data_IF_371036297156
#
_entry.id   IF_371036297156
#
_cell.length_a   1.000
_cell.length_b   1.000
_cell.length_c   1.000
_cell.angle_alpha   90.00
_cell.angle_beta   90.00
_cell.angle_gamma   90.00
#
_symmetry.space_group_name_H-M   'P 1'
#
loop_
_entity.id
_entity.type
_entity.pdbx_description
1 polymer ?
#
# COMPACT_ATOMS: atom_id res chain seq x y z
N UNK A 1 32.11 -12.29 21.67
CA UNK A 1 32.03 -13.98 22.47
C UNK A 1 31.64 -13.55 23.99
N UNK A 2 30.44 -14.49 24.25
CA UNK A 2 29.99 -14.73 25.89
C UNK A 2 30.83 -16.24 26.24
N UNK A 3 30.33 -17.03 25.89
CA UNK A 3 31.01 -18.54 25.67
C UNK A 3 31.35 -19.39 25.01
N UNK A 4 32.01 -20.49 24.72
CA UNK A 4 32.27 -21.36 23.63
C UNK A 4 32.44 -22.99 24.36
N UNK A 5 31.67 -23.72 23.65
CA UNK A 5 31.25 -25.41 24.36
C UNK A 5 32.04 -25.63 22.67
N UNK A 6 33.40 -26.27 22.75
CA UNK A 6 33.37 -27.16 21.37
C UNK A 6 33.18 -26.03 20.10
N UNK A 7 32.62 -26.77 19.05
CA UNK A 7 32.08 -25.66 18.05
C UNK A 7 30.87 -25.10 18.45
N UNK A 8 30.36 -24.99 19.28
CA UNK A 8 29.22 -23.95 19.86
C UNK A 8 29.59 -22.87 20.24
N UNK A 9 29.55 -21.65 19.35
CA UNK A 9 30.04 -20.45 20.03
C UNK A 9 28.38 -19.61 20.60
N UNK A 10 28.61 -19.24 21.71
CA UNK A 10 27.29 -17.78 22.03
C UNK A 10 28.38 -16.63 22.15
N UNK A 11 27.78 -15.69 20.80
CA UNK A 11 28.23 -14.19 20.59
C UNK A 11 27.16 -13.40 20.74
N UNK A 12 27.36 -12.21 21.45
CA UNK A 12 26.82 -11.44 21.97
C UNK A 12 27.16 -10.45 20.45
N UNK A 13 26.59 -9.57 20.10
CA UNK A 13 26.61 -8.38 19.46
C UNK A 13 26.02 -6.93 19.67
N UNK A 14 26.91 -5.81 20.12
CA UNK A 14 26.00 -4.58 20.59
C UNK A 14 25.15 -4.30 19.28
N UNK A 15 23.87 -3.54 19.77
CA UNK A 15 22.95 -3.36 18.51
C UNK A 15 22.82 -1.67 18.01
N UNK A 16 23.27 -1.17 19.25
CA UNK A 16 23.52 0.38 18.85
C UNK A 16 24.71 0.85 17.72
N UNK A 17 23.84 1.96 16.90
CA UNK A 17 23.94 2.18 15.46
C UNK A 17 23.49 1.06 14.53
N UNK A 18 23.28 -0.31 14.74
CA UNK A 18 22.66 -1.33 13.69
C UNK A 18 20.96 -1.22 14.01
N UNK A 19 20.22 -0.59 14.92
CA UNK A 19 18.60 -1.32 15.02
C UNK A 19 18.41 0.25 14.32
N UNK A 20 17.57 0.14 14.34
CA UNK A 20 16.74 0.94 13.28
C UNK A 20 15.84 1.86 14.48
N UNK A 21 16.17 1.62 15.66
CA UNK A 21 15.18 2.42 17.26
C UNK A 21 16.78 2.48 17.68
N UNK A 22 16.27 3.49 18.74
CA UNK A 22 16.87 4.62 19.51
C UNK A 22 17.03 3.86 21.02
N UNK A 23 17.75 4.54 21.53
CA UNK A 23 17.39 3.91 23.49
C UNK A 23 16.50 4.71 23.67
N UNK A 24 16.11 5.54 23.09
CA UNK A 24 14.59 6.61 23.23
C UNK A 24 13.36 6.25 22.58
N UNK A 25 13.42 5.07 22.22
CA UNK A 25 12.42 4.59 21.38
C UNK A 25 12.30 5.24 20.00
N UNK A 26 12.36 6.28 19.46
CA UNK A 26 12.41 6.88 18.80
C UNK A 26 13.33 6.46 16.93
N UNK A 27 12.32 6.42 16.11
CA UNK A 27 13.39 5.32 14.95
C UNK A 27 13.97 6.54 14.43
N UNK A 28 15.68 5.44 14.01
CA UNK A 28 16.96 6.48 13.87
C UNK A 28 17.12 6.06 12.59
N UNK A 29 16.95 6.84 11.72
CA UNK A 29 17.09 6.65 9.90
C UNK A 29 18.81 7.39 9.74
N UNK A 30 19.28 7.72 10.70
CA UNK A 30 20.96 6.92 10.06
C UNK A 30 21.68 5.83 11.05
N UNK A 31 21.16 4.71 11.58
CA UNK A 31 21.01 3.38 11.36
C UNK A 31 22.04 2.55 10.91
N UNK A 32 22.63 1.75 10.44
CA UNK A 32 22.95 1.16 9.59
C UNK A 32 22.32 0.24 9.19
N UNK A 33 21.30 -0.31 9.44
CA UNK A 33 20.59 -0.88 8.51
C UNK A 33 19.38 -0.23 7.87
N UNK A 34 18.98 0.94 8.34
CA UNK A 34 18.38 2.06 7.55
C UNK A 34 18.88 2.20 6.08
N UNK A 35 20.50 2.46 6.51
CA UNK A 35 21.26 2.90 5.77
C UNK A 35 21.73 1.45 4.32
N UNK A 36 21.94 0.24 4.67
CA UNK A 36 22.03 -0.86 4.29
C UNK A 36 20.41 -1.51 3.22
N UNK A 37 19.40 -1.47 3.60
CA UNK A 37 18.15 -1.39 3.25
C UNK A 37 17.54 -0.12 2.07
N UNK A 38 18.12 1.09 2.29
CA UNK A 38 18.12 2.06 1.72
C UNK A 38 19.05 2.37 0.31
N UNK A 39 19.55 1.10 0.28
CA UNK A 39 21.27 1.19 -0.42
C UNK A 39 20.25 0.74 -2.23
N UNK A 40 21.19 1.30 -2.92
CA UNK A 40 20.99 0.86 -4.45
C UNK A 40 21.67 0.67 -5.24
N UNK A 41 23.97 0.11 -4.65
CA UNK A 41 24.43 -1.24 -5.34
C UNK A 41 23.89 -2.08 -4.66
N UNK A 42 24.46 -3.12 -5.66
CA UNK A 42 24.40 -4.56 -5.31
C UNK A 42 25.23 -5.31 -3.86
N UNK A 43 26.30 -4.33 -3.72
CA UNK A 43 27.23 -4.04 -2.42
C UNK A 43 25.90 -4.52 -1.17
N UNK A 44 24.62 -3.77 -0.99
CA UNK A 44 23.43 -3.81 0.01
C UNK A 44 23.25 -4.55 0.17
N UNK A 45 23.23 -5.78 -0.68
CA UNK A 45 22.64 -6.83 -1.25
C UNK A 45 23.56 -8.07 0.31
N UNK A 46 24.58 -7.83 -0.38
CA UNK A 46 25.83 -8.85 0.50
C UNK A 46 25.57 -8.48 2.11
N UNK A 47 25.18 -6.88 2.07
CA UNK A 47 25.50 -6.35 3.61
C UNK A 47 24.15 -6.97 4.30
N UNK A 48 23.03 -7.27 3.72
CA UNK A 48 21.67 -8.00 4.35
C UNK A 48 22.30 -9.18 4.52
N UNK A 49 22.62 -10.38 3.99
CA UNK A 49 23.20 -11.83 4.29
C UNK A 49 23.95 -11.85 5.43
N UNK A 50 24.15 -10.88 5.94
CA UNK A 50 25.04 -10.96 7.19
C UNK A 50 24.39 -12.27 8.26
N UNK A 51 24.65 -12.87 8.71
CA UNK A 51 23.85 -14.07 9.99
C UNK A 51 23.66 -12.94 11.02
N UNK A 52 24.35 -11.76 11.25
CA UNK A 52 23.93 -11.15 12.51
C UNK A 52 22.40 -10.32 11.89
N UNK A 53 22.16 -9.69 10.83
CA UNK A 53 21.66 -8.57 9.99
C UNK A 53 20.25 -9.54 9.96
N UNK A 54 20.49 -10.98 9.24
CA UNK A 54 19.46 -11.57 8.97
C UNK A 54 18.55 -11.96 10.37
N UNK A 55 19.66 -12.42 11.06
CA UNK A 55 18.44 -13.19 12.85
C UNK A 55 17.81 -11.61 12.82
N UNK A 56 18.54 -10.41 12.99
CA UNK A 56 17.70 -9.62 13.69
C UNK A 56 16.11 -9.43 12.87
N UNK A 57 16.46 -9.26 11.85
CA UNK A 57 15.26 -9.26 10.97
C UNK A 57 14.69 -10.38 10.90
N UNK A 58 14.28 -11.51 10.96
CA UNK A 58 13.55 -12.86 11.39
C UNK A 58 13.13 -12.42 12.82
N UNK A 59 14.03 -12.14 13.54
CA UNK A 59 13.31 -11.89 15.25
C UNK A 59 12.27 -10.55 15.31
N UNK A 60 12.46 -9.72 14.67
CA UNK A 60 11.65 -8.38 14.17
C UNK A 60 10.28 -9.18 13.43
N UNK A 61 10.27 -9.92 12.26
CA UNK A 61 9.31 -10.41 12.28
C UNK A 61 8.60 -11.15 12.52
N UNK A 62 9.05 -12.01 13.04
CA UNK A 62 8.13 -12.97 14.10
C UNK A 62 7.67 -12.14 15.00
N UNK A 63 8.16 -11.10 15.92
CA UNK A 63 7.32 -10.70 16.97
C UNK A 63 6.50 -9.55 16.92
N UNK A 64 6.39 -8.57 15.79
CA UNK A 64 6.34 -7.42 15.40
C UNK A 64 5.52 -7.52 14.28
N UNK A 65 6.24 -7.77 12.54
CA UNK A 65 5.92 -7.51 11.87
C UNK A 65 4.69 -8.45 11.05
N UNK A 66 4.63 -9.77 11.42
CA UNK A 66 3.92 -10.72 10.86
C UNK A 66 2.36 -10.63 11.78
N UNK A 67 2.28 -10.12 12.94
CA UNK A 67 0.85 -10.08 12.96
C UNK A 67 0.42 -8.60 12.55
N UNK A 68 1.00 -7.53 12.36
CA UNK A 68 0.86 -6.10 11.42
C UNK A 68 0.24 -6.58 10.37
N UNK A 69 1.19 -7.73 9.63
CA UNK A 69 0.46 -7.80 8.19
C UNK A 69 -0.29 -8.64 7.99
N UNK A 70 -0.39 -9.07 9.14
CA UNK A 70 -2.14 -10.15 8.72
C UNK A 70 -3.19 -9.15 9.11
N UNK A 71 -2.97 -8.50 9.98
CA UNK A 71 -3.81 -7.30 10.48
C UNK A 71 -4.62 -6.43 9.23
N UNK A 72 -3.56 -5.84 8.72
CA UNK A 72 -3.58 -5.13 7.06
C UNK A 72 -4.04 -5.50 6.03
N UNK A 73 -3.99 -6.86 5.62
CA UNK A 73 -4.38 -8.17 5.33
C UNK A 73 -5.47 -8.29 5.00
N UNK A 74 -6.03 -8.28 6.26
CA UNK A 74 -7.50 -8.33 6.50
C UNK A 74 -8.36 -7.16 6.44
N UNK A 75 -7.71 -6.24 6.71
CA UNK A 75 -8.74 -5.26 6.88
C UNK A 75 -8.81 -4.78 5.35
N UNK A 76 -7.90 -5.07 3.79
CA UNK A 76 -7.37 -4.77 2.75
C UNK A 76 -8.67 -5.77 2.19
N UNK A 77 -8.52 -7.40 2.49
CA UNK A 77 -9.61 -8.32 2.05
C UNK A 77 -10.78 -7.87 1.85
N UNK A 78 -11.62 -7.45 3.71
CA UNK A 78 -12.32 -7.33 3.65
C UNK A 78 -13.06 -5.59 3.14
N UNK A 79 -11.77 -4.56 2.98
CA UNK A 79 -12.20 -3.72 2.09
C UNK A 79 -12.49 -4.26 0.61
N UNK A 80 -11.60 -4.84 -0.27
CA UNK A 80 -12.00 -4.80 -1.41
C UNK A 80 -13.26 -6.06 -1.65
N UNK A 81 -13.57 -6.70 -0.85
CA UNK A 81 -14.59 -7.61 -0.76
C UNK A 81 -15.89 -6.60 -0.62
N UNK A 82 -15.76 -5.74 0.40
CA UNK A 82 -16.89 -4.83 0.58
C UNK A 82 -17.02 -3.67 -0.86
N UNK A 83 -16.21 -3.69 -1.37
CA UNK A 83 -16.23 -2.42 -2.93
C UNK A 83 -16.77 -3.42 -3.95
N UNK A 84 -16.53 -4.85 -3.97
CA UNK A 84 -16.47 -5.55 -4.59
C UNK A 84 -18.09 -5.49 -4.79
N UNK A 85 -18.79 -5.81 -3.41
CA UNK A 85 -20.27 -6.21 -3.28
C UNK A 85 -20.84 -5.17 -3.46
N UNK A 86 -20.42 -3.62 -3.38
CA UNK A 86 -21.18 -2.52 -3.42
C UNK A 86 -20.90 -2.14 -4.70
N UNK A 87 -20.28 -2.11 -5.39
CA UNK A 87 -19.68 -2.18 -6.98
C UNK A 87 -21.03 -3.02 -7.87
N UNK A 88 -20.93 -4.67 -7.61
CA UNK A 88 -21.96 -5.51 -7.95
C UNK A 88 -23.33 -5.83 -8.51
N UNK A 89 -23.72 -4.87 -6.57
CA UNK A 89 -24.98 -4.58 -6.05
C UNK A 89 -25.68 -3.45 -6.80
N UNK A 90 -24.92 -2.47 -7.09
CA UNK A 90 -25.40 -0.86 -7.62
C UNK A 90 -26.09 -1.36 -8.82
N UNK A 91 -27.49 -0.92 -8.61
CA UNK A 91 -28.93 -0.82 -10.07
C UNK A 91 -29.69 0.53 -9.61
N UNK A 92 -28.69 1.87 -9.92
CA UNK A 92 -29.46 3.09 -10.48
C UNK A 92 -31.14 3.05 -10.75
N UNK A 93 -31.12 1.76 -11.47
CA UNK A 93 -32.62 2.10 -11.91
C UNK A 93 -33.84 1.44 -11.60
N UNK A 94 -33.64 -0.04 -11.22
CA UNK A 94 -34.46 -1.10 -11.47
C UNK A 94 -34.82 -1.07 -9.68
N UNK A 95 -36.23 -1.77 -10.06
CA UNK A 95 -36.79 -1.80 -8.66
C UNK A 95 -36.36 -2.94 -8.01
N UNK A 96 -35.40 -3.06 -6.99
CA UNK A 96 -34.53 -4.17 -6.34
C UNK A 96 -35.41 -4.49 -5.04
N UNK A 97 -34.68 -5.63 -4.84
CA UNK A 97 -35.77 -6.69 -3.48
C UNK A 97 -34.79 -5.95 -2.19
N UNK A 98 -36.07 -5.14 -1.43
CA UNK A 98 -35.17 -4.89 -0.42
C UNK A 98 -33.95 -5.02 0.57
N UNK A 99 -33.83 -6.51 0.41
CA UNK A 99 -32.86 -7.24 0.94
C UNK A 99 -31.41 -6.86 -0.03
N UNK A 100 -31.35 -6.48 -1.39
CA UNK A 100 -30.45 -6.53 -1.90
C UNK A 100 -30.07 -5.01 -1.53
N UNK A 101 -31.28 -3.89 -1.70
CA UNK A 101 -30.79 -2.21 -1.11
C UNK A 101 -29.64 -2.65 0.36
N UNK A 102 -30.24 -2.83 1.17
CA UNK A 102 -29.85 -3.02 2.55
C UNK A 102 -28.34 -3.64 2.42
N UNK A 103 -28.20 -4.61 1.46
CA UNK A 103 -26.80 -4.87 1.65
C UNK A 103 -26.03 -4.35 0.74
N UNK A 104 -26.53 -3.27 -0.21
CA UNK A 104 -25.47 -2.47 -0.86
C UNK A 104 -25.07 -1.21 0.14
N UNK A 105 -25.76 -0.79 0.82
CA UNK A 105 -26.04 0.26 1.98
C UNK A 105 -24.99 0.28 3.11
N UNK A 106 -25.06 -1.24 3.12
CA UNK A 106 -24.57 -1.98 4.52
C UNK A 106 -22.76 -1.68 3.73
N UNK A 107 -22.61 -2.29 3.03
CA UNK A 107 -20.80 -2.74 1.79
C UNK A 107 -21.03 -1.37 1.44
N UNK A 108 -21.57 -0.14 1.02
CA UNK A 108 -20.96 1.11 0.75
C UNK A 108 -20.53 1.28 2.27
N UNK A 109 -21.22 1.76 3.03
CA UNK A 109 -20.59 2.64 4.35
C UNK A 109 -19.47 1.59 4.84
N UNK A 110 -19.64 0.41 4.78
CA UNK A 110 -18.08 -0.29 4.99
C UNK A 110 -16.92 0.17 3.93
N UNK A 111 -17.13 0.15 2.88
CA UNK A 111 -15.81 0.80 2.04
C UNK A 111 -15.57 2.53 2.38
N UNK A 112 -16.50 3.06 2.92
CA UNK A 112 -16.36 4.66 3.05
C UNK A 112 -15.85 4.44 4.27
N UNK A 113 -16.07 3.63 5.27
CA UNK A 113 -15.35 3.86 6.58
C UNK A 113 -14.57 3.10 6.87
N UNK A 114 -14.00 2.07 5.64
CA UNK A 114 -12.94 1.94 5.69
C UNK A 114 -11.83 2.51 4.94
N UNK A 115 -12.03 3.61 4.28
CA UNK A 115 -11.34 4.62 3.27
C UNK A 115 -11.03 5.58 4.76
N UNK A 116 -11.89 6.01 5.03
CA UNK A 116 -11.69 7.28 6.05
C UNK A 116 -10.52 6.70 7.43
N UNK A 117 -10.63 5.35 8.07
CA UNK A 117 -9.74 4.36 8.73
C UNK A 117 -8.24 4.60 7.80
N UNK A 118 -8.13 4.59 6.58
CA UNK A 118 -7.15 3.73 6.25
C UNK A 118 -6.31 5.17 5.88
N UNK A 119 -7.10 6.45 5.63
CA UNK A 119 -6.26 7.63 5.36
C UNK A 119 -5.78 8.17 6.67
N UNK A 120 -6.80 8.19 7.92
CA UNK A 120 -6.80 9.01 8.73
C UNK A 120 -6.28 8.26 10.40
N UNK A 121 -6.85 6.89 10.33
CA UNK A 121 -6.19 6.59 11.71
C UNK A 121 -4.44 5.80 10.84
N UNK A 122 -4.61 5.25 10.03
CA UNK A 122 -3.21 4.43 9.36
C UNK A 122 -2.13 4.99 8.86
N UNK A 123 -2.50 6.02 8.11
CA UNK A 123 -1.41 7.27 8.21
C UNK A 123 -0.90 8.49 9.13
N UNK A 124 -1.80 8.40 9.74
CA UNK A 124 -1.74 9.39 11.26
C UNK A 124 -0.61 8.38 12.05
N UNK A 125 -0.77 7.46 12.24
CA UNK A 125 0.03 6.43 12.95
C UNK A 125 1.51 6.62 12.01
N UNK A 126 1.64 6.12 11.11
CA UNK A 126 2.73 5.86 10.48
C UNK A 126 3.69 7.44 10.25
N UNK A 127 2.80 8.46 10.28
CA UNK A 127 3.20 9.91 9.89
C UNK A 127 4.31 10.24 11.87
N UNK A 128 3.08 9.66 12.52
CA UNK A 128 3.79 10.00 13.57
C UNK A 128 4.75 9.14 14.29
N UNK A 129 5.17 8.05 13.57
CA UNK A 129 6.18 6.89 14.03
C UNK A 129 7.41 7.57 12.95
N UNK A 130 7.10 7.51 11.85
CA UNK A 130 8.57 7.84 10.94
C UNK A 130 8.91 9.36 11.23
N UNK A 131 7.81 10.50 11.04
CA UNK A 131 8.24 11.62 10.85
C UNK A 131 7.58 12.20 9.13
N UNK A 132 6.79 13.47 8.64
CA UNK A 132 6.97 13.92 7.52
C UNK A 132 7.60 13.75 5.95
N UNK A 133 8.89 14.16 6.83
CA UNK A 133 9.69 14.31 5.89
C UNK A 133 10.12 12.39 4.69
N UNK A 134 10.19 11.66 6.27
CA UNK A 134 10.85 10.56 5.66
C UNK A 134 9.44 9.51 5.35
N UNK A 135 8.53 10.10 5.52
CA UNK A 135 6.99 9.13 5.01
C UNK A 135 7.04 10.14 3.84
N UNK A 136 6.57 10.93 3.21
CA UNK A 136 7.18 11.43 1.81
C UNK A 136 8.15 10.60 0.62
N UNK A 137 9.29 10.50 1.25
CA UNK A 137 10.05 9.47 0.86
C UNK A 137 9.83 8.20 0.14
N UNK A 138 9.20 7.78 1.83
CA UNK A 138 8.59 6.34 1.56
C UNK A 138 7.75 6.08 0.76
N UNK A 139 6.55 6.82 0.64
CA UNK A 139 5.61 7.11 -0.76
C UNK A 139 6.00 6.78 -1.70
N UNK A 140 6.79 7.49 -2.21
CA UNK A 140 7.96 7.52 -3.48
C UNK A 140 8.14 6.41 -4.13
N UNK A 141 8.80 5.48 -3.13
CA UNK A 141 9.72 4.21 -3.14
C UNK A 141 8.09 3.11 -2.99
N UNK A 142 7.21 3.63 -2.51
CA UNK A 142 6.23 1.80 -2.62
C UNK A 142 5.46 2.83 -3.60
N UNK A 143 4.89 2.73 -4.87
CA UNK A 143 3.74 3.22 -6.44
C UNK A 143 2.51 2.96 -5.31
N UNK A 144 2.62 1.72 -5.51
CA UNK A 144 1.24 0.72 -5.03
C UNK A 144 0.69 1.14 -3.71
N UNK A 145 1.02 1.59 -3.05
CA UNK A 145 0.61 2.61 -1.57
C UNK A 145 0.40 3.27 -1.41
N UNK A 146 1.06 4.38 -2.49
CA UNK A 146 0.63 6.14 -2.84
C UNK A 146 -0.96 5.95 -4.20
N UNK A 147 -0.89 4.77 -4.68
CA UNK A 147 -2.14 4.54 -5.80
C UNK A 147 -2.88 4.31 -5.30
N UNK A 148 -3.29 3.47 -3.78
CA UNK A 148 -4.06 3.33 -3.00
C UNK A 148 -4.72 4.18 -2.29
N UNK A 149 -4.09 5.44 -1.62
CA UNK A 149 -4.74 6.34 -1.26
C UNK A 149 -5.02 7.43 -1.79
N UNK A 150 -4.56 7.42 -3.33
CA UNK A 150 -5.24 8.38 -4.51
C UNK A 150 -6.94 7.70 -4.67
N UNK A 151 -6.75 6.41 -4.52
CA UNK A 151 -8.00 6.13 -4.63
C UNK A 151 -9.05 5.99 -3.72
N UNK A 152 -8.52 6.10 -2.21
CA UNK A 152 -9.58 6.39 -1.07
C UNK A 152 -10.15 7.64 -0.86
N UNK A 153 -9.18 8.38 -1.37
CA UNK A 153 -9.50 10.27 -1.78
C UNK A 153 -10.59 10.01 -2.70
N UNK A 154 -10.45 9.69 -4.02
CA UNK A 154 -11.41 9.32 -4.92
C UNK A 154 -12.70 8.62 -4.33
N UNK A 155 -12.72 7.62 -3.79
CA UNK A 155 -14.23 7.03 -3.04
C UNK A 155 -14.77 8.15 -1.88
N UNK A 156 -14.12 8.52 -1.14
CA UNK A 156 -14.74 9.84 -0.44
C UNK A 156 -14.91 10.67 -0.92
N UNK A 157 -14.46 11.46 -2.33
CA UNK A 157 -14.77 12.51 -3.12
C UNK A 157 -16.28 12.37 -3.85
N UNK A 158 -16.42 10.75 -4.39
CA UNK A 158 -17.22 10.09 -4.73
C UNK A 158 -18.73 10.40 -3.65
N UNK A 159 -18.45 10.12 -2.68
CA UNK A 159 -19.71 10.10 -1.42
C UNK A 159 -20.65 11.76 -1.48
N UNK A 160 -19.68 12.71 -1.84
CA UNK A 160 -20.73 14.35 -1.70
C UNK A 160 -21.07 14.18 -2.87
N UNK A 161 -20.33 13.87 -3.89
CA UNK A 161 -21.48 13.63 -5.19
C UNK A 161 -22.72 12.62 -4.95
N UNK A 162 -22.48 11.46 -4.85
CA UNK A 162 -23.87 10.78 -4.76
C UNK A 162 -24.83 11.93 -3.65
N UNK A 163 -24.54 12.32 -2.76
CA UNK A 163 -25.47 13.46 -1.87
C UNK A 163 -26.25 13.96 -2.67
N UNK A 164 -25.28 14.83 -3.30
CA UNK A 164 -25.44 16.06 -4.37
C UNK A 164 -26.60 15.72 -5.56
N UNK A 165 -26.01 14.52 -5.78
CA UNK A 165 -26.98 13.94 -6.82
C UNK A 165 -28.67 13.55 -6.42
N UNK A 166 -28.79 13.20 -5.00
CA UNK A 166 -29.78 12.68 -3.97
C UNK A 166 -31.16 13.84 -3.81
N UNK A 167 -30.00 15.25 -3.63
CA UNK A 167 -30.47 16.12 -3.14
C UNK A 167 -31.02 17.46 -4.28
N UNK A 168 -30.51 17.39 -5.07
CA UNK A 168 -30.46 18.16 -6.59
C UNK A 168 -31.49 17.40 -7.82
N UNK A 169 -31.10 15.85 -7.88
CA UNK A 169 -31.82 15.18 -8.78
C UNK A 169 -31.52 15.62 -10.28
N UNK A 170 -30.08 15.94 -10.31
CA UNK A 170 -29.30 16.41 -11.36
C UNK A 170 -28.24 15.18 -11.66
N UNK A 171 -28.77 14.36 -12.97
CA UNK A 171 -28.32 13.30 -13.80
C UNK A 171 -26.48 13.64 -13.50
N UNK A 172 -25.96 14.89 -14.02
CA UNK A 172 -24.47 14.93 -14.10
C UNK A 172 -23.54 14.15 -12.96
N UNK A 173 -24.23 14.45 -11.52
CA UNK A 173 -23.46 13.95 -10.48
C UNK A 173 -23.33 12.62 -10.31
N UNK A 174 -24.26 11.81 -11.10
CA UNK A 174 -24.65 10.42 -10.95
C UNK A 174 -23.42 9.87 -11.83
N UNK A 175 -23.42 10.63 -13.62
CA UNK A 175 -21.89 10.04 -14.61
C UNK A 175 -20.60 10.74 -12.95
N UNK A 176 -20.57 11.55 -12.53
CA UNK A 176 -19.27 12.24 -12.01
C UNK A 176 -18.88 11.12 -11.22
N UNK A 177 -19.98 10.60 -10.27
CA UNK A 177 -19.99 9.32 -9.12
C UNK A 177 -18.91 8.12 -9.86
N UNK A 178 -20.25 8.11 -10.99
CA UNK A 178 -19.40 6.69 -11.47
C UNK A 178 -18.04 6.53 -12.17
N UNK A 179 -17.99 7.56 -12.85
CA UNK A 179 -16.05 7.91 -13.26
C UNK A 179 -15.62 7.99 -12.16
N UNK A 180 -15.36 8.39 -10.87
CA UNK A 180 -14.75 8.84 -9.80
C UNK A 180 -14.31 6.99 -9.48
N UNK A 181 -15.45 6.36 -9.02
CA UNK A 181 -15.36 5.09 -8.46
C UNK A 181 -14.51 4.49 -9.96
N UNK A 182 -14.82 4.39 -11.17
CA UNK A 182 -14.42 3.46 -12.09
C UNK A 182 -13.38 3.57 -12.23
N UNK A 183 -12.41 4.61 -11.76
CA UNK A 183 -11.20 5.44 -11.70
C UNK A 183 -10.46 4.79 -10.69
N UNK A 184 -11.07 4.43 -9.23
CA UNK A 184 -10.44 4.45 -8.24
C UNK A 184 -10.67 3.09 -7.68
N UNK A 185 -11.18 1.66 -8.39
CA UNK A 185 -11.37 0.21 -8.49
C UNK A 185 -9.76 0.03 -8.71
N UNK A 186 -9.28 0.13 -9.96
CA UNK A 186 -7.92 -0.63 -10.28
C UNK A 186 -7.04 0.18 -9.16
N UNK A 187 -6.72 0.92 -8.67
CA UNK A 187 -5.64 1.55 -7.77
C UNK A 187 -6.03 0.48 -6.28
N UNK A 188 -7.41 0.59 -5.83
CA UNK A 188 -7.77 -0.60 -4.70
C UNK A 188 -6.75 -1.86 -4.73
N UNK A 189 -7.43 -2.15 -5.77
CA UNK A 189 -7.05 -3.92 -6.53
C UNK A 189 -5.40 -4.03 -6.09
N UNK A 190 -5.08 -2.86 -6.70
CA UNK A 190 -3.30 -3.14 -7.34
C UNK A 190 -2.92 -2.71 -6.04
N UNK A 191 -3.18 -2.62 -4.64
CA UNK A 191 -2.62 -2.42 -3.40
C UNK A 191 -2.10 -4.08 -2.96
N UNK A 192 -3.16 -4.96 -3.42
CA UNK A 192 -2.81 -6.29 -3.27
C UNK A 192 -1.35 -6.72 -3.59
N UNK A 193 -0.96 -6.24 -4.53
CA UNK A 193 0.62 -5.93 -4.76
C UNK A 193 1.72 -5.86 -3.68
N UNK A 194 1.42 -4.82 -2.90
CA UNK A 194 2.15 -4.58 -1.64
C UNK A 194 1.89 -5.85 -0.75
N UNK A 195 1.43 -6.77 -0.57
CA UNK A 195 1.17 -7.97 0.43
C UNK A 195 2.07 -8.70 -0.64
N UNK A 196 2.02 -9.19 -1.54
CA UNK A 196 2.68 -9.96 -2.68
C UNK A 196 4.12 -9.90 -2.55
N UNK A 197 4.83 -8.84 -2.12
CA UNK A 197 6.12 -8.57 -1.92
C UNK A 197 6.48 -9.30 -0.99
N UNK A 198 5.84 -9.91 0.10
CA UNK A 198 6.79 -10.55 1.26
C UNK A 198 6.95 -12.25 0.66
N UNK A 199 6.55 -12.78 -0.58
CA UNK A 199 6.51 -14.34 -0.76
C UNK A 199 7.95 -13.97 -1.64
N UNK A 200 8.80 -14.56 -1.52
CA UNK A 200 10.45 -14.43 -2.33
C UNK A 200 10.05 -14.92 -3.95
N UNK A 201 9.32 -15.79 -4.36
CA UNK A 201 9.05 -15.60 -5.87
C UNK A 201 8.64 -14.70 -6.21
N UNK A 202 6.98 -15.02 -5.81
CA UNK A 202 5.94 -13.13 -6.02
C UNK A 202 6.53 -11.99 -6.10
N UNK A 203 7.33 -11.64 -4.99
CA UNK A 203 8.22 -10.62 -4.60
C UNK A 203 9.37 -10.22 -5.59
N UNK A 204 10.06 -10.67 -5.85
CA UNK A 204 10.87 -10.55 -7.12
C UNK A 204 10.48 -10.21 -8.71
N UNK A 205 9.04 -10.95 -8.43
CA UNK A 205 8.16 -10.85 -10.12
C UNK A 205 7.76 -9.54 -9.96
N UNK A 206 7.20 -8.95 -8.58
CA UNK A 206 6.58 -8.02 -8.65
C UNK A 206 7.63 -6.61 -8.65
N UNK A 207 8.74 -6.75 -8.36
CA UNK A 207 9.53 -5.84 -8.43
C UNK A 207 9.80 -5.85 -10.36
N UNK A 208 10.08 -6.95 -10.54
CA UNK A 208 10.86 -7.01 -11.93
C UNK A 208 9.65 -6.05 -13.00
N UNK A 209 8.35 -6.47 -12.76
CA UNK A 209 7.15 -5.79 -13.51
C UNK A 209 7.33 -4.38 -13.51
N UNK A 210 7.60 -4.10 -12.18
CA UNK A 210 7.44 -2.34 -11.47
C UNK A 210 8.91 -1.98 -12.52
N UNK A 211 10.04 -2.54 -12.78
CA UNK A 211 11.42 -1.80 -13.82
C UNK A 211 10.28 -2.13 -15.21
N UNK A 212 9.83 -2.86 -15.47
CA UNK A 212 9.23 -3.41 -17.07
C UNK A 212 8.54 -2.22 -17.23
N UNK A 213 7.18 -1.79 -15.89
CA UNK A 213 6.53 -0.76 -16.30
C UNK A 213 7.41 0.95 -16.33
N UNK A 214 7.96 0.52 -15.65
CA UNK A 214 8.92 2.06 -15.31
C UNK A 214 9.87 2.64 -16.26
N UNK A 215 10.44 1.54 -16.98
CA UNK A 215 11.32 1.96 -18.01
C UNK A 215 10.49 1.58 -19.69
N UNK A 216 9.95 0.47 -19.39
CA UNK A 216 9.23 0.04 -20.96
C UNK A 216 8.46 1.07 -21.50
N UNK A 217 7.62 0.90 -20.52
CA UNK A 217 6.26 1.00 -20.85
C UNK A 217 5.96 2.39 -21.38
N UNK A 218 6.24 3.34 -19.78
CA UNK A 218 6.76 4.82 -20.26
C UNK A 218 7.68 5.37 -21.19
N UNK A 219 8.68 4.76 -21.94
CA UNK A 219 9.30 4.88 -23.01
C UNK A 219 8.19 4.39 -24.41
N UNK A 220 7.42 3.85 -24.61
CA UNK A 220 6.15 2.87 -25.62
C UNK A 220 5.08 4.32 -25.57
N UNK A 221 4.66 4.83 -24.24
CA UNK A 221 3.78 5.40 -23.90
C UNK A 221 3.95 7.09 -24.53
N UNK A 222 5.34 7.42 -24.69
CA UNK A 222 5.87 8.61 -24.93
C UNK A 222 6.32 8.98 -26.41
N UNK A 223 6.25 7.67 -27.18
CA UNK A 223 6.16 6.93 -28.49
C UNK A 223 4.70 6.94 -29.12
N UNK A 224 3.67 6.79 -28.36
CA UNK A 224 2.64 6.86 -28.71
C UNK A 224 2.08 7.93 -28.64
N UNK A 225 2.15 8.94 -27.69
CA UNK A 225 1.69 9.88 -27.73
C UNK A 225 2.16 10.69 -29.00
N UNK A 226 3.42 10.49 -29.09
CA UNK A 226 4.05 11.74 -30.62
C UNK A 226 3.21 10.79 -31.97
N UNK A 227 3.37 9.68 -31.56
CA UNK A 227 2.76 9.52 -33.13
C UNK A 227 1.22 9.68 -33.17
N UNK A 228 0.56 9.64 -32.23
CA UNK A 228 -1.02 9.97 -32.21
C UNK A 228 -0.93 11.72 -32.48
N UNK A 229 -0.40 12.30 -32.26
CA UNK A 229 -0.41 13.79 -32.34
C UNK A 229 0.10 14.45 -33.77
N UNK A 230 1.40 13.37 -33.92
CA UNK A 230 1.82 13.57 -35.50
C UNK A 230 0.65 12.82 -36.81
N UNK A 231 -0.31 12.25 -36.41
CA UNK A 231 -1.30 11.82 -37.48
C UNK A 231 -2.61 12.23 -37.17
N UNK A 232 -2.65 12.75 -36.43
CA UNK A 232 -3.58 13.29 -35.78
C UNK A 232 -4.26 14.62 -36.29
N UNK A 233 -2.77 15.37 -36.68
CA UNK A 233 -2.79 16.89 -37.16
C UNK A 233 -3.23 16.70 -38.31
#
# INVERSE_FOLDING_TARGET
EIWRYSNIKCCTYPLRGIDTITDGGQIDWNSSLMSIVSGKTEDHLDMLDNMVIERLLNDKWSSFARVTFVRQLVLLCLHLLSLTTAVFLRNPRGDQPLAKRIICHIAEACVLSGCIVSIFALQAKEIYLQGFAYYLQNLKSYPEKFLYQCSCILIILAAPCRVLYFLTNNITFGYVEDGLVSLAIPGTFLFFLFFGRIYELTGAFIVMIFEMITGDIATFGVIYIIVITAFGQ
#
